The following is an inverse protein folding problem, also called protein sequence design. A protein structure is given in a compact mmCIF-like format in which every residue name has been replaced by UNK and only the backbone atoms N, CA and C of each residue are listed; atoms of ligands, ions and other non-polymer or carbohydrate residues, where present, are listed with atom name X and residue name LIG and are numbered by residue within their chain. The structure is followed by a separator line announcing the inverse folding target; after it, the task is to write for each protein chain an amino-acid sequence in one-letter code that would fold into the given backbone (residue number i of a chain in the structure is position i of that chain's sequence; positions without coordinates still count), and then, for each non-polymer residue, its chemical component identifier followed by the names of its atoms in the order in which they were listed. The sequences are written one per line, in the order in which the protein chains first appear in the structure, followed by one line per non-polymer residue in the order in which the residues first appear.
data_IF_466465811036
#
_entry.id   IF_466465811036
#
_cell.length_a   1.000
_cell.length_b   1.000
_cell.length_c   1.000
_cell.angle_alpha   90.00
_cell.angle_beta   90.00
_cell.angle_gamma   90.00
#
_symmetry.space_group_name_H-M   'P 1'
#
loop_
_entity.id
_entity.type
_entity.pdbx_description
1 polymer ?
#
# COMPACT_ATOMS: atom_id res chain seq x y z
N UNK A 1 19.25 20.66 -8.56
CA UNK A 1 18.27 19.73 -9.11
C UNK A 1 17.01 19.99 -9.17
N UNK A 2 16.23 19.81 -10.32
CA UNK A 2 15.21 20.32 -10.95
C UNK A 2 13.97 19.44 -10.40
N UNK A 3 13.75 19.41 -9.19
CA UNK A 3 12.43 18.04 -8.94
C UNK A 3 11.33 18.21 -10.26
N UNK A 4 11.42 17.05 -10.51
CA UNK A 4 10.47 17.07 -11.68
C UNK A 4 8.77 16.62 -11.04
N UNK A 5 8.07 17.08 -11.25
CA UNK A 5 6.19 17.51 -10.86
C UNK A 5 5.66 16.96 -11.69
N UNK A 6 5.80 15.80 -12.47
CA UNK A 6 4.87 14.51 -13.09
C UNK A 6 5.38 13.31 -12.64
N UNK A 7 4.66 12.17 -11.92
CA UNK A 7 4.40 11.09 -11.84
C UNK A 7 5.05 9.89 -12.61
N UNK A 8 5.92 8.73 -12.58
CA UNK A 8 5.90 7.51 -13.54
C UNK A 8 4.73 6.82 -12.87
N UNK A 9 4.83 6.05 -14.19
CA UNK A 9 2.80 4.73 -14.13
C UNK A 9 3.43 4.39 -12.60
N UNK A 10 4.57 3.96 -11.67
CA UNK A 10 4.73 2.72 -10.71
C UNK A 10 4.67 4.14 -9.41
N UNK A 11 4.65 5.33 -9.41
CA UNK A 11 4.76 6.48 -8.32
C UNK A 11 3.47 7.08 -8.48
N UNK A 12 2.65 6.05 -9.37
CA UNK A 12 0.91 6.70 -9.35
C UNK A 12 0.28 5.52 -8.92
N UNK A 13 0.92 4.32 -9.37
CA UNK A 13 0.72 3.15 -8.64
C UNK A 13 0.28 2.94 -6.71
N UNK A 14 1.50 4.18 -6.45
CA UNK A 14 1.72 3.96 -4.40
C UNK A 14 0.80 4.94 -4.57
N UNK A 15 0.58 6.00 -5.45
CA UNK A 15 -0.43 7.16 -4.85
C UNK A 15 -1.70 6.39 -5.00
N UNK A 16 -2.40 5.64 -6.10
CA UNK A 16 -3.77 4.72 -5.68
C UNK A 16 -3.51 3.66 -4.52
N UNK A 17 -2.89 3.04 -4.37
CA UNK A 17 -2.63 2.43 -3.07
C UNK A 17 -2.78 3.24 -2.23
N UNK A 18 -1.83 4.03 -1.61
CA UNK A 18 -2.35 5.07 -0.71
C UNK A 18 -3.57 5.60 -0.78
N UNK A 19 -4.45 5.99 -1.68
CA UNK A 19 -5.54 6.47 -1.51
C UNK A 19 -6.54 5.47 -0.79
N UNK A 20 -6.11 4.06 -1.61
CA UNK A 20 -7.36 2.90 -0.58
C UNK A 20 -7.19 2.77 0.74
N UNK A 21 -5.24 2.93 0.85
CA UNK A 21 -5.39 2.69 2.41
C UNK A 21 -6.22 3.85 3.12
N UNK A 22 -6.08 5.00 3.03
CA UNK A 22 -6.97 6.23 3.29
C UNK A 22 -8.15 5.79 3.39
N UNK A 23 -8.98 5.74 2.29
CA UNK A 23 -10.58 5.45 1.88
C UNK A 23 -10.71 4.22 3.07
N UNK A 24 -9.96 3.52 3.43
CA UNK A 24 -10.46 2.10 3.79
C UNK A 24 -10.30 2.52 5.41
N UNK A 25 -8.95 3.05 6.19
CA UNK A 25 -8.98 3.36 7.19
C UNK A 25 -10.24 5.01 7.90
N UNK A 26 -10.01 5.63 7.14
CA UNK A 26 -11.44 6.87 7.50
C UNK A 26 -13.39 5.57 7.40
N UNK A 27 -12.77 4.78 6.58
CA UNK A 27 -14.73 4.18 6.24
C UNK A 27 -14.60 3.45 7.98
N UNK A 28 -13.80 3.15 8.46
CA UNK A 28 -13.52 2.14 9.11
C UNK A 28 -13.78 2.81 10.65
N UNK A 29 -12.63 4.33 11.29
CA UNK A 29 -13.42 5.17 11.62
C UNK A 29 -14.20 5.49 11.82
N UNK A 30 -14.94 5.94 10.82
CA UNK A 30 -16.54 5.98 10.69
C UNK A 30 -17.35 5.29 11.34
N UNK A 31 -17.47 3.90 10.55
CA UNK A 31 -18.32 2.48 11.53
C UNK A 31 -18.00 2.75 12.72
N UNK A 32 -16.80 2.39 13.37
CA UNK A 32 -16.58 2.25 14.71
C UNK A 32 -16.78 3.87 15.82
N UNK A 33 -17.19 5.35 15.20
CA UNK A 33 -17.61 6.13 15.95
C UNK A 33 -16.13 6.91 16.08
N UNK A 34 -14.60 6.32 15.69
CA UNK A 34 -13.23 7.25 15.87
C UNK A 34 -13.49 8.50 14.79
N UNK A 35 -12.49 9.22 16.12
CA UNK A 35 -12.47 11.02 15.19
C UNK A 35 -14.05 10.93 14.40
N UNK A 36 -14.88 11.02 15.05
CA UNK A 36 -16.52 10.59 14.21
C UNK A 36 -17.03 12.86 13.94
N UNK A 37 -16.10 13.50 14.34
CA UNK A 37 -15.86 14.99 13.61
C UNK A 37 -15.62 15.00 12.62
N UNK A 38 -14.80 13.93 12.10
CA UNK A 38 -13.67 14.28 10.26
C UNK A 38 -14.01 13.22 10.01
N UNK A 39 -14.21 11.59 10.47
CA UNK A 39 -14.35 10.84 9.88
C UNK A 39 -14.82 10.37 8.57
N UNK A 40 -16.01 10.70 8.89
CA UNK A 40 -17.65 11.15 7.98
C UNK A 40 -17.18 12.00 6.13
N UNK A 41 -16.32 12.62 6.48
CA UNK A 41 -16.20 13.68 5.65
C UNK A 41 -14.72 13.10 5.47
N UNK A 42 -13.60 12.61 5.67
CA UNK A 42 -12.68 11.71 5.05
C UNK A 42 -12.87 10.73 4.38
N UNK A 43 -13.47 9.70 5.03
CA UNK A 43 -14.00 8.55 4.36
C UNK A 43 -14.81 9.09 2.68
N UNK A 44 -15.71 9.66 2.85
CA UNK A 44 -16.34 10.59 1.75
C UNK A 44 -15.53 10.81 0.54
N UNK A 45 -14.58 12.16 1.42
CA UNK A 45 -13.56 12.57 0.03
C UNK A 45 -12.99 11.30 -0.38
N UNK A 46 -11.87 10.41 0.21
CA UNK A 46 -11.08 9.73 -0.08
C UNK A 46 -11.61 8.60 -1.33
N UNK A 47 -12.77 7.93 -0.93
CA UNK A 47 -13.74 6.96 -1.27
C UNK A 47 -13.90 7.51 -2.98
N UNK A 48 -14.15 9.27 -3.20
CA UNK A 48 -13.65 9.48 -4.64
C UNK A 48 -12.63 9.05 -5.23
N UNK A 49 -11.70 8.77 -4.83
CA UNK A 49 -10.22 8.66 -5.68
C UNK A 49 -9.98 6.83 -5.88
N UNK A 50 -10.86 6.38 -4.59
CA UNK A 50 -10.45 4.86 -4.10
C UNK A 50 -11.97 4.41 -4.15
N UNK A 51 -12.65 3.62 -5.18
CA UNK A 51 -14.08 3.49 -4.98
C UNK A 51 -13.88 1.78 -4.06
N UNK A 52 -12.94 0.96 -4.82
CA UNK A 52 -12.69 -0.16 -4.23
C UNK A 52 -11.77 -0.56 -3.53
N UNK A 53 -11.75 -0.11 -2.65
CA UNK A 53 -9.78 0.48 -1.60
C UNK A 53 -9.24 -1.03 -1.28
N UNK A 54 -10.14 -2.14 -1.01
CA UNK A 54 -9.55 -3.72 -0.60
C UNK A 54 -9.23 -4.14 -2.19
N UNK A 55 -10.20 -4.47 -2.93
CA UNK A 55 -10.16 -5.33 -4.30
C UNK A 55 -8.92 -4.63 -4.79
N UNK A 56 -8.85 -3.20 -5.07
CA UNK A 56 -7.46 -2.55 -5.75
C UNK A 56 -6.06 -3.01 -4.71
N UNK A 57 -6.33 -3.25 -3.40
CA UNK A 57 -4.91 -3.01 -2.77
C UNK A 57 -4.72 -5.25 -2.74
N UNK A 58 -5.49 -5.51 -2.83
CA UNK A 58 -5.54 -7.25 -3.17
C UNK A 58 -5.02 -7.80 -4.44
N UNK A 59 -5.21 -7.13 -5.52
CA UNK A 59 -5.44 -7.11 -6.57
C UNK A 59 -3.52 -7.21 -7.26
N UNK A 60 -3.20 -5.96 -6.66
CA UNK A 60 -2.34 -5.44 -6.25
C UNK A 60 -0.66 -6.13 -5.12
N UNK A 61 -1.05 -7.09 -4.49
CA UNK A 61 -0.87 -8.02 -3.83
C UNK A 61 -0.20 -9.75 -4.50
N UNK A 62 -1.54 -9.45 -5.46
CA UNK A 62 -1.57 -11.34 -6.25
C UNK A 62 -0.80 -10.84 -7.16
N UNK A 63 -0.92 -9.51 -7.97
CA UNK A 63 0.30 -9.03 -8.75
C UNK A 63 1.36 -9.47 -8.53
N UNK A 64 1.80 -8.88 -7.24
CA UNK A 64 3.34 -9.09 -6.63
C UNK A 64 3.82 -10.83 -6.67
N UNK A 65 3.03 -11.13 -6.59
CA UNK A 65 3.00 -13.10 -6.08
C UNK A 65 2.79 -13.20 -8.22
N UNK A 66 2.53 -13.29 -8.84
CA UNK A 66 2.17 -13.56 -10.52
C UNK A 66 3.91 -12.96 -10.94
N UNK A 67 4.46 -11.93 -10.70
CA UNK A 67 5.03 -11.51 -11.01
C UNK A 67 6.63 -12.26 -10.72
N UNK A 68 6.79 -12.88 -9.36
CA UNK A 68 7.41 -13.11 -8.30
C UNK A 68 7.96 -14.90 -8.81
N UNK A 69 6.80 -15.45 -9.29
CA UNK A 69 6.71 -16.77 -9.60
C UNK A 69 7.55 -16.53 -11.30
N UNK A 70 7.25 -15.71 -11.91
CA UNK A 70 7.71 -15.93 -13.16
C UNK A 70 8.92 -14.77 -13.68
N UNK A 71 9.78 -14.36 -13.04
CA UNK A 71 10.98 -13.65 -12.88
C UNK A 71 10.92 -12.67 -14.72
N UNK A 72 9.62 -12.22 -14.72
CA UNK A 72 9.14 -11.54 -16.32
C UNK A 72 9.32 -9.91 -16.11
N UNK A 73 10.28 -9.51 -16.74
CA UNK A 73 9.87 -8.35 -16.91
C UNK A 73 8.77 -7.51 -17.50
N UNK A 74 8.63 -6.61 -16.83
CA UNK A 74 6.93 -5.59 -17.00
C UNK A 74 6.84 -4.76 -18.01
N UNK A 75 7.27 -5.66 -19.36
CA UNK A 75 7.10 -4.96 -20.91
C UNK A 75 5.70 -4.84 -21.33
N UNK A 76 4.64 -5.69 -20.85
CA UNK A 76 3.08 -6.00 -20.85
C UNK A 76 2.23 -4.84 -20.45
N UNK A 77 2.23 -4.41 -19.23
CA UNK A 77 1.23 -3.61 -19.11
C UNK A 77 1.49 -2.07 -18.38
N UNK A 78 2.13 -1.62 -19.10
CA UNK A 78 2.05 -0.22 -19.34
C UNK A 78 0.69 0.52 -20.31
N UNK A 79 0.35 -0.61 -20.61
CA UNK A 79 -0.94 0.07 -21.10
C UNK A 79 -2.51 0.65 -20.65
N UNK A 80 -2.54 -0.52 -19.50
CA UNK A 80 -3.69 -0.82 -18.57
C UNK A 80 -4.32 0.33 -18.15
N UNK A 81 -2.96 0.81 -17.44
CA UNK A 81 -3.20 1.71 -16.20
C UNK A 81 -2.99 3.40 -16.67
N UNK A 82 -3.41 3.49 -17.85
CA UNK A 82 -3.10 4.68 -18.65
C UNK A 82 -4.63 5.45 -19.01
N UNK A 83 -5.53 4.42 -18.49
CA UNK A 83 -6.95 4.97 -18.08
C UNK A 83 -7.46 5.64 -17.33
N UNK A 84 -7.18 5.04 -16.22
CA UNK A 84 -7.88 5.48 -14.83
C UNK A 84 -7.17 6.30 -14.02
N UNK A 85 -6.38 6.72 -14.67
CA UNK A 85 -5.23 7.91 -14.00
C UNK A 85 -5.53 9.41 -14.37
N UNK A 86 -6.40 10.66 -13.48
CA UNK A 86 -5.86 11.76 -13.94
C UNK A 86 -4.78 12.29 -13.32
N UNK A 87 -4.80 13.60 -13.61
CA UNK A 87 -3.05 13.95 -14.14
C UNK A 87 -2.09 13.80 -13.00
N UNK A 88 -1.12 12.65 -13.41
CA UNK A 88 0.21 12.38 -12.80
C UNK A 88 0.90 13.71 -12.18
N UNK A 89 0.58 14.53 -11.29
CA UNK A 89 1.56 15.15 -10.83
C UNK A 89 1.72 15.14 -9.31
N UNK A 90 2.87 15.78 -8.95
CA UNK A 90 3.19 15.48 -7.58
C UNK A 90 2.41 15.90 -6.41
N UNK A 91 2.02 16.93 -6.82
CA UNK A 91 0.94 16.83 -5.88
C UNK A 91 0.28 15.92 -5.41
N UNK A 92 -0.28 15.47 -6.41
CA UNK A 92 -1.24 14.14 -5.77
C UNK A 92 -0.36 13.08 -4.77
N UNK A 93 0.78 13.01 -5.29
CA UNK A 93 1.86 11.96 -4.01
C UNK A 93 1.66 12.91 -2.60
N UNK A 94 1.92 14.46 -3.34
CA UNK A 94 2.29 15.24 -1.76
C UNK A 94 1.05 15.09 -0.79
N UNK A 95 -0.19 15.18 -1.60
CA UNK A 95 -1.50 15.05 -0.71
C UNK A 95 -1.89 13.70 0.18
N UNK A 96 -1.59 12.52 -1.01
CA UNK A 96 -1.85 11.29 -0.06
C UNK A 96 -0.89 11.14 0.99
N UNK A 97 0.48 11.73 0.87
CA UNK A 97 1.61 11.81 2.12
C UNK A 97 1.11 12.94 3.30
N UNK A 98 0.40 13.76 2.97
CA UNK A 98 -0.38 14.62 3.94
C UNK A 98 -1.25 14.10 4.88
N UNK A 99 -2.18 12.98 3.53
CA UNK A 99 -3.27 12.63 4.66
C UNK A 99 -2.60 11.22 5.25
N UNK A 100 -1.54 10.81 5.07
CA UNK A 100 -1.51 9.08 5.82
C UNK A 100 -0.69 10.06 7.28
N UNK A 101 0.14 11.11 7.10
CA UNK A 101 0.70 11.45 8.35
C UNK A 101 -0.53 12.09 9.10
N UNK A 102 -1.49 12.56 8.44
CA UNK A 102 -2.48 12.76 9.69
C UNK A 102 -3.55 11.62 9.86
N UNK A 103 -3.37 10.89 9.59
CA UNK A 103 -3.38 9.27 10.20
C UNK A 103 -2.94 8.08 11.07
N UNK A 104 -1.30 8.98 10.79
CA UNK A 104 -0.09 9.10 12.34
C UNK A 104 -0.54 9.48 13.40
N UNK A 105 -0.34 10.83 12.80
CA UNK A 105 -0.69 11.79 13.73
C UNK A 105 -1.77 12.11 14.82
N UNK A 106 -3.01 11.27 14.13
CA UNK A 106 -4.58 10.64 15.36
C UNK A 106 -4.59 8.99 15.49
N UNK A 107 -3.19 8.40 15.59
CA UNK A 107 -3.40 7.53 15.63
C UNK A 107 -4.25 6.43 15.71
N UNK A 108 -4.63 6.63 14.29
CA UNK A 108 -5.80 6.04 13.44
C UNK A 108 -5.93 4.39 13.71
N UNK A 109 -4.81 3.78 13.60
CA UNK A 109 -4.72 2.72 13.89
C UNK A 109 -4.60 1.52 14.89
N UNK A 110 -4.03 2.51 16.03
CA UNK A 110 -3.44 2.27 17.47
C UNK A 110 -5.51 2.37 17.80
N UNK A 111 -5.78 3.02 17.46
CA UNK A 111 -7.01 3.28 17.85
C UNK A 111 -8.87 2.16 17.31
N UNK A 112 -8.28 2.45 15.98
CA UNK A 112 -9.29 1.25 15.05
C UNK A 112 -8.95 -0.45 15.96
N UNK A 113 -7.32 -0.77 16.20
CA UNK A 113 -6.97 -2.20 16.59
C UNK A 113 -8.11 -2.15 18.24
N UNK A 114 -7.83 -1.51 18.74
CA UNK A 114 -8.85 -1.15 20.39
C UNK A 114 -9.92 -1.50 20.00
N UNK A 115 -10.66 -0.68 18.93
CA UNK A 115 -12.38 -0.86 18.74
C UNK A 115 -12.14 -2.30 17.97
N UNK A 116 -11.71 -2.76 16.76
CA UNK A 116 -11.92 -4.13 16.58
C UNK A 116 -11.85 -5.20 17.25
N UNK A 117 -10.60 -5.30 18.39
CA UNK A 117 -10.54 -5.73 19.41
C UNK A 117 -11.69 -6.14 20.46
N UNK A 118 -12.61 -4.43 21.12
CA UNK A 118 -13.85 -4.97 21.70
C UNK A 118 -14.82 -5.26 20.81
N UNK A 119 -15.09 -5.28 19.47
CA UNK A 119 -15.95 -5.65 18.55
C UNK A 119 -15.94 -7.37 18.90
N UNK A 120 -14.73 -7.91 18.80
CA UNK A 120 -14.25 -8.94 19.16
C UNK A 120 -15.14 -9.81 20.25
N UNK A 121 -15.15 -8.97 21.44
CA UNK A 121 -15.70 -9.79 22.60
C UNK A 121 -16.72 -10.31 22.69
N UNK A 122 -17.73 -9.86 22.03
CA UNK A 122 -19.04 -10.04 21.84
C UNK A 122 -19.91 -10.89 21.24
N UNK A 123 -18.83 -10.92 19.94
CA UNK A 123 -18.92 -12.03 18.82
C UNK A 123 -18.87 -13.15 19.33
N UNK A 124 -17.52 -13.51 19.84
CA UNK A 124 -17.25 -14.38 20.73
C UNK A 124 -17.92 -16.11 21.61
N UNK A 125 -19.17 -14.92 22.05
CA UNK A 125 -20.10 -15.81 22.65
C UNK A 125 -20.92 -16.28 21.90
N UNK A 126 -21.30 -15.65 20.77
CA UNK A 126 -22.21 -16.08 19.50
C UNK A 126 -21.96 -17.17 18.68
N UNK A 127 -20.42 -16.80 18.14
CA UNK A 127 -20.25 -17.80 16.58
C UNK A 127 -18.46 -18.33 17.55
N UNK A 128 -18.34 -19.69 17.73
CA UNK A 128 -17.40 -20.23 17.54
C UNK A 128 -16.00 -20.32 17.24
N UNK A 129 -14.91 -19.94 17.95
CA UNK A 129 -13.59 -20.11 17.71
C UNK A 129 -13.08 -19.63 16.43
N UNK A 130 -13.16 -18.50 15.83
CA UNK A 130 -12.75 -17.63 14.75
C UNK A 130 -11.95 -16.92 15.95
N UNK A 131 -10.42 -16.84 15.70
CA UNK A 131 -9.70 -15.99 16.51
C UNK A 131 -9.29 -14.77 16.13
N UNK A 132 -10.26 -14.49 14.92
CA UNK A 132 -10.25 -13.13 13.94
C UNK A 132 -11.56 -12.93 13.41
N UNK A 133 -12.45 -12.11 13.81
CA UNK A 133 -13.21 -10.80 12.98
C UNK A 133 -13.22 -11.08 12.05
N UNK A 134 -14.17 -10.92 10.79
CA UNK A 134 -14.53 -10.69 9.63
C UNK A 134 -13.28 -9.34 9.31
N UNK A 135 -13.90 -7.95 9.48
CA UNK A 135 -13.00 -7.31 9.49
C UNK A 135 -11.67 -7.18 10.08
N UNK A 136 -11.14 -7.85 11.40
CA UNK A 136 -9.93 -8.10 11.21
C UNK A 136 -9.14 -9.12 10.27
N UNK A 137 -9.79 -10.12 9.46
CA UNK A 137 -9.01 -11.04 8.63
C UNK A 137 -8.75 -10.08 7.72
N UNK A 138 -9.84 -9.13 7.50
CA UNK A 138 -10.08 -7.97 5.95
C UNK A 138 -8.63 -7.37 6.45
N UNK A 139 -8.71 -7.01 6.48
CA UNK A 139 -7.55 -5.64 7.30
C UNK A 139 -6.16 -6.42 7.41
N UNK A 140 -6.12 -7.62 7.95
CA UNK A 140 -4.80 -8.49 7.42
C UNK A 140 -4.41 -8.92 6.24
N UNK A 141 -4.99 -9.41 5.35
CA UNK A 141 -5.34 -9.60 4.12
C UNK A 141 -5.05 -8.04 3.49
N UNK A 142 -5.46 -7.39 3.64
CA UNK A 142 -5.25 -5.85 3.09
C UNK A 142 -3.81 -5.30 3.32
N UNK A 143 -3.44 -5.51 4.85
CA UNK A 143 -1.63 -5.68 4.83
C UNK A 143 -0.74 -6.77 4.55
N UNK A 144 -1.45 -7.56 4.50
CA UNK A 144 -0.37 -8.50 3.73
C UNK A 144 0.22 -8.23 2.45
N UNK A 145 -1.07 -8.15 1.55
CA UNK A 145 -0.97 -7.25 0.03
C UNK A 145 -0.34 -6.18 -0.30
N UNK A 146 -0.65 -4.82 0.93
CA UNK A 146 0.36 -4.11 0.77
C UNK A 146 1.94 -4.21 1.19
N UNK A 147 2.22 -5.24 2.17
CA UNK A 147 3.60 -5.89 2.40
C UNK A 147 3.95 -6.53 1.33
N UNK A 148 3.42 -7.25 0.56
CA UNK A 148 3.85 -7.97 -0.56
C UNK A 148 4.12 -6.97 -1.72
N UNK A 149 3.57 -6.30 -2.35
CA UNK A 149 3.75 -5.31 -3.10
C UNK A 149 5.18 -4.15 -2.95
N UNK A 150 5.14 -3.79 -1.57
CA UNK A 150 6.43 -3.01 -1.06
C UNK A 150 7.44 -3.89 -1.21
N UNK A 151 7.37 -5.24 -1.01
CA UNK A 151 8.79 -5.86 -1.30
C UNK A 151 9.27 -6.22 -2.34
N UNK A 152 8.37 -6.17 -3.63
CA UNK A 152 8.29 -6.88 -4.72
C UNK A 152 8.83 -5.21 -5.38
N UNK A 153 8.43 -4.18 -4.91
CA UNK A 153 9.19 -3.23 -5.54
C UNK A 153 10.33 -2.99 -5.17
N UNK A 154 10.52 -3.15 -3.61
CA UNK A 154 12.19 -3.41 -3.26
C UNK A 154 13.36 -4.20 -3.57
N UNK A 155 12.94 -5.44 -4.38
CA UNK A 155 12.97 -6.38 -5.00
C UNK A 155 14.03 -6.19 -6.28
N UNK A 156 12.73 -5.45 -7.04
CA UNK A 156 12.73 -4.97 -8.32
C UNK A 156 13.69 -3.45 -8.53
N UNK A 157 13.95 -3.37 -7.41
CA UNK A 157 14.91 -2.09 -7.59
C UNK A 157 16.28 -2.05 -6.53
N UNK A 158 16.20 -3.55 -6.50
CA UNK A 158 17.21 -4.09 -5.59
C UNK A 158 17.67 -2.86 -4.04
N UNK A 159 16.37 -2.28 -3.92
CA UNK A 159 16.72 -1.46 -2.49
C UNK A 159 16.49 -3.23 -1.18
N UNK A 160 17.63 -2.92 -0.50
CA UNK A 160 17.48 -3.37 0.52
C UNK A 160 17.92 -5.35 0.06
N UNK A 161 18.91 -5.53 -0.59
CA UNK A 161 19.00 -6.75 -1.80
C UNK A 161 19.09 -8.10 -1.04
N UNK A 162 19.62 -8.03 0.03
CA UNK A 162 20.00 -8.97 0.97
C UNK A 162 18.76 -9.89 1.63
N UNK A 163 17.60 -8.51 2.20
CA UNK A 163 16.38 -9.32 2.70
C UNK A 163 14.63 -9.09 1.62
N UNK A 164 15.25 -8.44 0.56
CA UNK A 164 13.87 -8.07 -0.45
C UNK A 164 13.29 -9.05 -0.70
N UNK A 165 13.88 -10.15 -1.64
CA UNK A 165 13.50 -11.22 -1.57
C UNK A 165 12.97 -12.39 -0.80
N UNK A 166 13.73 -12.23 0.21
CA UNK A 166 12.93 -13.51 1.34
C UNK A 166 11.68 -12.70 1.99
N UNK A 167 12.01 -11.41 2.20
CA UNK A 167 10.39 -10.96 2.62
C UNK A 167 8.96 -10.74 1.68
N UNK A 168 9.61 -10.67 0.34
CA UNK A 168 8.21 -11.06 -1.08
C UNK A 168 7.76 -12.24 -0.68
N UNK A 169 8.77 -13.30 -0.77
CA UNK A 169 8.65 -14.76 -0.36
C UNK A 169 7.56 -15.14 0.62
N UNK A 170 7.91 -14.30 1.50
CA UNK A 170 6.79 -14.50 3.00
C UNK A 170 5.62 -13.93 3.04
N UNK A 171 5.50 -13.12 2.18
CA UNK A 171 4.26 -12.29 2.12
C UNK A 171 3.28 -13.06 1.42
N UNK A 172 4.07 -13.50 -0.22
CA UNK A 172 3.69 -14.12 -1.16
C UNK A 172 2.60 -15.46 -0.57
N UNK A 173 3.64 -16.14 0.05
CA UNK A 173 3.19 -17.21 0.84
C UNK A 173 1.82 -17.44 1.87
N UNK A 174 1.84 -16.25 2.06
CA UNK A 174 1.00 -16.35 3.38
C UNK A 174 -0.56 -16.05 2.72
N UNK A 175 -1.06 -15.25 1.67
CA UNK A 175 -1.80 -14.93 1.05
C UNK A 175 -2.79 -15.73 0.73
N UNK A 176 -2.89 -16.65 0.48
CA UNK A 176 -3.40 -17.82 0.15
C UNK A 176 -4.75 -18.69 1.46
N UNK A 177 -4.62 -18.33 2.32
CA UNK A 177 -5.39 -18.87 3.69
C UNK A 177 -5.74 -18.19 4.45
N UNK A 178 -7.07 -18.76 4.97
CA UNK A 178 -7.49 -17.74 6.06
C UNK A 178 -6.84 -16.96 7.15
N UNK A 179 -6.75 -15.65 7.34
CA UNK A 179 -5.68 -15.09 8.08
C UNK A 179 -6.03 -15.67 9.66
N UNK A 180 -4.65 -15.81 10.16
CA UNK A 180 -4.63 -15.76 12.00
C UNK A 180 -4.76 -14.92 12.72
N UNK A 181 -4.65 -14.92 14.19
CA UNK A 181 -3.81 -14.32 14.98
C UNK A 181 -2.49 -13.79 14.85
N UNK A 182 -1.83 -14.89 14.23
CA UNK A 182 0.05 -15.14 14.61
C UNK A 182 -0.38 -13.59 13.18
N UNK A 183 -0.32 -14.02 12.22
CA UNK A 183 -0.73 -13.14 11.30
C UNK A 183 -1.04 -11.76 11.67
N UNK A 184 -1.86 -12.01 12.27
CA UNK A 184 -2.36 -10.10 12.54
C UNK A 184 -1.03 -9.20 13.22
N UNK A 185 -0.28 -10.19 13.99
CA UNK A 185 0.72 -9.59 14.54
C UNK A 185 2.18 -9.81 13.65
N UNK A 186 2.13 -10.40 13.05
CA UNK A 186 3.17 -10.37 11.68
C UNK A 186 2.96 -9.16 10.99
N UNK A 187 1.75 -9.05 10.38
CA UNK A 187 1.60 -7.84 9.73
C UNK A 187 1.95 -6.22 10.15
N UNK A 188 2.05 -6.29 11.51
CA UNK A 188 2.26 -5.08 12.80
C UNK A 188 3.55 -5.02 12.36
N UNK A 189 4.63 -6.33 12.66
CA UNK A 189 5.59 -6.41 12.18
C UNK A 189 6.64 -5.93 10.97
N UNK A 190 5.85 -6.26 10.15
CA UNK A 190 6.17 -6.30 8.83
C UNK A 190 6.04 -4.68 8.44
N UNK A 191 4.76 -3.73 8.80
CA UNK A 191 4.78 -2.10 8.61
C UNK A 191 5.63 -1.93 9.63
N UNK A 192 6.22 -2.32 10.56
CA UNK A 192 7.33 -1.42 11.35
C UNK A 192 8.79 -1.63 11.03
N UNK A 193 8.40 -2.66 10.46
CA UNK A 193 10.15 -3.05 9.03
C UNK A 193 10.04 -2.12 8.27
N UNK A 194 9.43 -2.33 7.50
CA UNK A 194 9.08 -1.28 6.32
C UNK A 194 9.60 0.57 6.86
N UNK A 195 9.02 0.66 7.67
CA UNK A 195 9.34 2.23 8.51
C UNK A 195 10.26 2.19 8.84
N UNK A 196 11.26 1.34 9.81
CA UNK A 196 12.19 1.21 10.86
C UNK A 196 13.78 1.52 9.66
N UNK A 197 13.24 0.93 8.12
CA UNK A 197 14.19 0.79 7.17
C UNK A 197 13.94 1.84 5.97
N UNK A 198 13.09 2.65 6.15
CA UNK A 198 12.72 3.73 5.40
C UNK A 198 12.23 3.12 3.82
N UNK A 199 11.85 1.73 3.30
CA UNK A 199 11.74 1.73 2.56
C UNK A 199 10.50 2.38 0.75
N UNK A 200 10.05 2.65 1.57
CA UNK A 200 9.64 4.34 0.86
C UNK A 200 10.10 4.93 0.48
N UNK A 201 10.81 6.00 1.55
CA UNK A 201 11.89 6.80 0.63
C UNK A 201 12.65 6.50 0.20
N UNK A 202 13.38 5.23 0.23
CA UNK A 202 14.14 4.47 -0.25
C UNK A 202 13.63 4.54 -1.83
N UNK A 203 12.39 3.59 -2.05
CA UNK A 203 12.16 3.73 -3.71
C UNK A 203 11.32 4.73 -4.02
N UNK A 204 11.15 5.78 -3.47
CA UNK A 204 10.98 7.55 -3.83
C UNK A 204 12.41 7.83 -4.60
N UNK A 205 13.38 7.69 -3.82
CA UNK A 205 14.77 8.52 -4.14
C UNK A 205 15.18 7.42 -5.30
N UNK A 206 15.27 5.90 -5.63
CA UNK A 206 15.66 5.53 -6.49
C UNK A 206 14.58 5.51 -7.48
N UNK A 207 13.67 5.83 -7.81
CA UNK A 207 12.55 6.08 -9.11
C UNK A 207 13.15 7.97 -9.49
N UNK A 208 13.42 8.78 -8.74
CA UNK A 208 13.65 9.90 -9.30
C UNK A 208 15.46 9.41 -9.80
N UNK A 209 16.36 8.87 -9.01
CA UNK A 209 17.42 8.91 -9.64
C UNK A 209 17.49 7.65 -10.89
N UNK A 210 16.77 6.85 -11.29
CA UNK A 210 16.74 6.20 -12.22
C UNK A 210 15.97 6.96 -13.61
N UNK A 211 15.92 8.04 -13.81
CA UNK A 211 15.40 8.72 -14.57
C UNK A 211 16.21 9.86 -15.02
N UNK A 212 16.85 10.42 -13.92
CA UNK A 212 18.17 11.43 -14.54
C UNK A 212 19.43 10.35 -15.32
N UNK A 213 19.25 8.62 -14.87
CA UNK A 213 20.45 8.00 -15.79
C UNK A 213 20.06 8.21 -17.23
N UNK A 214 18.51 7.79 -17.41
CA UNK A 214 17.89 7.55 -18.88
C UNK A 214 18.02 8.74 -19.54
N UNK A 215 17.79 10.59 -19.00
CA UNK A 215 17.87 11.48 -19.52
C UNK A 215 19.27 11.56 -19.60
N UNK A 216 20.34 11.47 -18.91
CA UNK A 216 21.96 11.52 -19.06
C UNK A 216 21.80 10.73 -20.58
N UNK A 217 21.20 9.66 -20.56
CA UNK A 217 21.99 8.32 -21.69
C UNK A 217 21.01 8.32 -22.86
N UNK A 218 20.47 9.16 -23.15
CA UNK A 218 19.80 10.12 -24.25
C UNK A 218 20.55 10.41 -25.22
N UNK A 219 21.03 9.99 -25.91
CA UNK A 219 22.24 10.24 -27.41
C UNK A 219 21.52 11.58 -27.52
N UNK A 220 21.66 12.68 -27.30
CA UNK A 220 21.58 14.02 -28.52
C UNK A 220 21.27 13.44 -29.82
N UNK A 221 20.46 14.12 -30.09
CA UNK A 221 19.93 13.90 -31.51
C UNK A 221 20.66 14.74 -32.02
N UNK A 222 21.49 14.74 -32.54
CA UNK A 222 22.59 15.78 -33.54
C UNK A 222 21.99 15.69 -34.30
N UNK A 223 21.37 17.02 -34.69
CA UNK A 223 21.26 17.75 -36.66
C UNK A 223 21.92 16.56 -37.59
N UNK A 224 20.92 16.64 -38.44
CA UNK A 224 20.32 16.68 -39.50
C UNK A 224 19.32 17.10 -40.14
#
# INVERSE_FOLDING_TARGET
MTQRMILTAEEMEEVVLKRCWLARYWGLCFQHGIHADIAEVKYKYWSLFAPNPVEVVLAAGEKAREEADLDVEDTEHQRDMKELSGEGNIENMLFVEQGLRQLTSLKVEEALAVALAQHRRPNLLKFGFSDLSLEEAEDVSFKQAWLAYIWRRAKKHEIEPDIAYDRLQFWISHNSKTPTSQDAVDVERGLVEIKRLDIETQLWDESRRELEQDNSNSPGRSDF
#
